data_IF_010232058801
#
_entry.id   IF_010232058801
#
_cell.length_a   1.000
_cell.length_b   1.000
_cell.length_c   1.000
_cell.angle_alpha   90.00
_cell.angle_beta   90.00
_cell.angle_gamma   90.00
#
_symmetry.space_group_name_H-M   'P 1'
#
loop_
_entity.id
_entity.type
_entity.pdbx_description
1 polymer ?
#
# COMPACT_ATOMS: atom_id res chain seq x y z
N UNK A 1 -16.21 4.06 23.09
CA UNK A 1 -15.69 3.41 22.12
C UNK A 1 -16.96 2.60 20.73
N UNK A 2 -17.14 3.36 20.11
CA UNK A 2 -18.15 3.40 19.04
C UNK A 2 -17.90 2.16 18.33
N UNK A 3 -18.20 1.26 18.22
CA UNK A 3 -18.61 -0.09 17.30
C UNK A 3 -18.36 0.05 15.92
N UNK A 4 -17.15 -0.05 15.53
CA UNK A 4 -16.98 0.41 13.97
C UNK A 4 -17.68 -0.90 13.39
N UNK A 5 -18.74 -0.94 12.64
CA UNK A 5 -19.96 -1.74 12.00
C UNK A 5 -18.57 -2.08 11.07
N UNK A 6 -18.85 -3.30 10.44
CA UNK A 6 -17.77 -3.89 9.72
C UNK A 6 -18.37 -3.42 8.38
N UNK A 7 -17.49 -2.93 7.63
CA UNK A 7 -17.72 -2.40 6.36
C UNK A 7 -17.56 -3.28 5.23
N UNK A 8 -18.91 -3.33 4.43
CA UNK A 8 -18.44 -4.25 3.26
C UNK A 8 -17.50 -4.36 2.28
N UNK A 9 -16.67 -5.00 2.35
CA UNK A 9 -15.36 -5.28 1.66
C UNK A 9 -15.16 -4.78 0.19
N UNK A 10 -14.94 -4.25 -0.70
CA UNK A 10 -15.14 -3.78 -2.23
C UNK A 10 -13.33 -3.77 -2.64
N UNK A 11 -13.59 -4.11 -3.91
CA UNK A 11 -12.19 -3.91 -4.35
C UNK A 11 -12.28 -2.62 -5.21
N UNK A 12 -10.43 -1.65 -5.30
CA UNK A 12 -11.27 -0.41 -6.99
C UNK A 12 -11.71 -1.15 -7.68
N UNK A 13 -11.68 -0.29 -8.93
CA UNK A 13 -11.70 -1.26 -10.41
C UNK A 13 -10.09 -1.19 -10.97
N UNK A 14 -10.12 -2.20 -11.68
CA UNK A 14 -8.93 -2.33 -12.21
C UNK A 14 -8.11 -1.68 -13.24
N UNK A 15 -6.67 -1.94 -13.07
CA UNK A 15 -6.01 -0.76 -14.18
C UNK A 15 -6.43 -1.68 -15.48
N UNK A 16 -7.23 -0.46 -16.57
CA UNK A 16 -6.83 -1.15 -18.10
C UNK A 16 -6.01 -1.11 -18.43
N UNK A 17 -5.25 -2.02 -19.41
CA UNK A 17 -4.14 -1.43 -20.60
C UNK A 17 -4.44 -0.39 -21.44
N UNK A 18 -3.24 0.43 -21.20
CA UNK A 18 -3.18 1.28 -21.77
C UNK A 18 -3.62 2.48 -21.04
N UNK A 19 -4.05 2.37 -19.12
CA UNK A 19 -4.10 3.09 -18.69
C UNK A 19 -3.39 4.34 -17.72
N UNK A 20 -4.15 5.30 -17.05
CA UNK A 20 -2.96 6.29 -16.96
C UNK A 20 -2.82 6.03 -14.91
N UNK A 21 -1.28 5.73 -14.81
CA UNK A 21 -0.63 5.69 -13.38
C UNK A 21 -0.49 7.14 -13.16
N UNK A 22 -1.04 7.48 -11.89
CA UNK A 22 -0.43 8.69 -10.63
C UNK A 22 0.34 8.47 -10.06
N UNK A 23 1.64 9.18 -9.79
CA UNK A 23 2.42 9.10 -8.79
C UNK A 23 2.49 10.07 -7.80
N UNK A 24 2.91 9.65 -6.36
CA UNK A 24 2.71 11.41 -5.67
C UNK A 24 3.45 10.30 -4.57
N UNK A 25 4.51 11.09 -3.46
CA UNK A 25 5.02 11.35 -2.43
C UNK A 25 4.43 11.14 -1.14
N UNK A 26 3.38 10.70 -0.75
CA UNK A 26 2.89 10.70 0.40
C UNK A 26 3.18 10.35 1.61
N UNK A 27 4.46 9.75 1.64
CA UNK A 27 5.65 9.59 2.70
C UNK A 27 6.58 10.68 2.99
N UNK A 28 7.79 9.60 2.82
CA UNK A 28 9.14 10.33 2.48
C UNK A 28 9.45 10.58 1.19
N UNK A 29 10.60 11.39 0.84
CA UNK A 29 10.90 11.86 -0.53
C UNK A 29 11.60 10.84 -1.47
N UNK A 30 11.61 10.87 -2.70
CA UNK A 30 11.88 9.47 -3.77
C UNK A 30 13.22 10.05 -4.13
N UNK A 31 14.56 9.43 -4.21
CA UNK A 31 15.60 9.40 -4.75
C UNK A 31 15.59 10.69 -5.77
N UNK A 32 16.42 11.15 -6.10
CA UNK A 32 16.41 12.00 -7.37
C UNK A 32 16.68 11.30 -9.21
N UNK A 33 15.39 12.16 -9.61
CA UNK A 33 16.00 11.53 -10.97
C UNK A 33 14.79 9.41 -10.92
N UNK A 34 14.73 9.09 -9.50
CA UNK A 34 13.94 8.06 -9.41
C UNK A 34 12.77 7.79 -10.37
N UNK A 35 11.53 9.05 -10.19
CA UNK A 35 11.00 9.19 -10.69
C UNK A 35 10.54 9.30 -12.19
N UNK A 36 11.62 9.51 -12.70
CA UNK A 36 11.67 9.77 -13.68
C UNK A 36 11.66 8.39 -14.87
N UNK A 37 12.68 7.63 -14.32
CA UNK A 37 13.11 6.21 -14.62
C UNK A 37 11.98 5.14 -14.29
N UNK A 38 10.81 5.50 -13.59
CA UNK A 38 10.02 4.46 -13.56
C UNK A 38 8.90 5.39 -14.05
N UNK A 39 8.82 6.24 -14.36
CA UNK A 39 7.46 6.77 -15.44
C UNK A 39 7.85 6.22 -16.76
N UNK A 40 9.15 6.15 -17.25
CA UNK A 40 9.76 5.46 -18.09
C UNK A 40 9.32 4.15 -18.62
N UNK A 41 9.64 3.65 -17.16
CA UNK A 41 9.46 2.07 -17.48
C UNK A 41 8.36 1.67 -17.65
N UNK A 42 7.19 2.16 -16.93
CA UNK A 42 5.83 2.54 -16.98
C UNK A 42 5.00 2.66 -18.49
N UNK A 43 5.76 3.69 -19.04
CA UNK A 43 5.22 4.30 -20.61
C UNK A 43 5.85 3.05 -21.31
N UNK A 44 6.48 2.40 -21.06
CA UNK A 44 7.52 1.18 -21.98
C UNK A 44 6.37 0.34 -22.27
N UNK A 45 5.88 -0.20 -21.16
CA UNK A 45 4.84 -0.86 -20.54
C UNK A 45 3.91 -0.63 -21.28
N UNK A 46 3.56 0.43 -21.94
CA UNK A 46 2.16 0.91 -22.58
C UNK A 46 1.18 1.52 -21.62
N UNK A 47 1.24 2.68 -20.65
CA UNK A 47 0.45 3.46 -19.79
C UNK A 47 0.91 4.39 -19.83
N UNK A 48 0.08 5.52 -19.54
CA UNK A 48 -0.54 6.69 -19.23
C UNK A 48 0.73 7.12 -17.77
N UNK A 49 1.66 8.16 -17.62
CA UNK A 49 2.17 8.13 -16.32
C UNK A 49 2.22 9.93 -16.09
N UNK A 50 1.33 10.31 -15.25
CA UNK A 50 1.22 11.73 -13.92
C UNK A 50 1.76 11.73 -12.95
N UNK A 51 3.16 12.08 -12.95
CA UNK A 51 4.19 12.53 -11.45
C UNK A 51 3.10 13.53 -11.21
N UNK A 52 2.54 13.99 -9.87
CA UNK A 52 2.03 15.03 -9.20
C UNK A 52 3.37 16.00 -8.80
N UNK A 53 3.04 17.13 -8.59
CA UNK A 53 3.87 18.60 -9.00
C UNK A 53 4.77 18.79 -7.52
N UNK A 54 4.44 18.24 -6.56
CA UNK A 54 5.21 18.22 -5.31
C UNK A 54 5.95 16.74 -5.25
N UNK A 55 5.50 15.66 -5.81
CA UNK A 55 6.24 14.28 -5.80
C UNK A 55 7.90 14.37 -5.54
N UNK A 56 8.40 15.27 -6.06
CA UNK A 56 10.37 15.10 -5.60
C UNK A 56 10.87 16.59 -4.69
N UNK A 57 9.28 17.11 -3.90
CA UNK A 57 9.78 17.62 -2.97
C UNK A 57 10.34 17.18 -1.54
N UNK A 58 11.07 18.22 -0.83
CA UNK A 58 11.40 17.60 -0.24
C UNK A 58 11.65 18.86 1.08
N UNK A 59 10.88 18.33 2.62
CA UNK A 59 10.12 18.78 3.70
C UNK A 59 11.49 20.27 4.19
N UNK A 60 11.62 21.47 4.02
CA UNK A 60 12.68 22.16 4.42
C UNK A 60 13.54 22.18 6.06
N UNK A 61 12.21 21.42 7.01
CA UNK A 61 13.01 21.36 8.17
C UNK A 61 13.46 19.65 8.68
N UNK A 62 11.95 19.20 7.86
CA UNK A 62 12.71 17.50 8.31
C UNK A 62 12.53 17.12 6.82
N UNK A 63 13.57 17.11 6.43
CA UNK A 63 14.43 16.40 5.36
C UNK A 63 13.31 14.33 5.26
N UNK A 64 13.26 14.14 6.01
CA UNK A 64 12.39 12.78 5.94
C UNK A 64 11.50 12.35 5.02
N UNK A 65 10.72 13.90 4.67
CA UNK A 65 9.28 14.26 4.48
C UNK A 65 9.52 14.81 3.29
N UNK A 66 8.29 14.28 2.02
CA UNK A 66 8.21 14.55 0.72
C UNK A 66 7.69 15.79 1.08
N UNK A 67 8.08 17.24 1.74
CA UNK A 67 7.00 18.64 1.62
C UNK A 67 6.25 18.21 2.95
N UNK A 68 5.76 19.64 2.74
CA UNK A 68 4.81 19.71 3.73
C UNK A 68 3.72 18.81 3.02
N UNK A 69 2.62 18.81 4.79
CA UNK A 69 1.61 17.73 4.78
C UNK A 69 0.65 18.33 4.00
N UNK A 70 0.16 19.72 3.51
CA UNK A 70 -0.89 20.31 3.09
C UNK A 70 -0.55 20.41 0.79
N UNK A 71 1.18 20.17 0.74
CA UNK A 71 1.29 19.86 -0.43
C UNK A 71 1.21 18.17 -0.80
N UNK A 72 1.53 17.22 0.36
CA UNK A 72 1.16 15.76 -0.23
C UNK A 72 0.19 15.40 0.05
N UNK A 73 -0.98 16.08 1.20
CA UNK A 73 -2.09 16.13 0.83
C UNK A 73 -2.98 16.78 -0.60
N UNK A 74 -2.81 17.86 -0.89
CA UNK A 74 -2.96 17.89 -2.03
C UNK A 74 -2.91 17.48 -3.42
N UNK A 75 -1.75 16.74 -3.20
CA UNK A 75 -0.89 16.18 -4.63
C UNK A 75 -1.98 14.45 -4.64
N UNK A 76 -2.13 13.65 -3.32
CA UNK A 76 -2.79 12.72 -2.70
C UNK A 76 -4.42 12.83 -3.67
N UNK A 77 -5.01 13.95 -2.91
CA UNK A 77 -6.42 13.92 -2.94
C UNK A 77 -6.67 14.28 -4.52
N UNK A 78 -5.63 14.90 -4.99
CA UNK A 78 -5.44 15.49 -7.01
C UNK A 78 -5.90 14.34 -7.64
N UNK A 79 -4.95 13.23 -7.20
CA UNK A 79 -5.26 11.66 -7.86
C UNK A 79 -6.60 11.20 -8.00
N UNK A 80 -6.27 11.32 -6.40
CA UNK A 80 -8.23 10.21 -5.87
C UNK A 80 -9.28 11.09 -6.40
N UNK A 81 -9.35 12.27 -7.46
CA UNK A 81 -10.60 13.02 -7.68
C UNK A 81 -10.63 13.02 -9.06
N UNK A 82 -9.47 13.11 -9.15
CA UNK A 82 -9.30 12.92 -11.41
C UNK A 82 -9.76 11.66 -11.64
N UNK A 83 -10.86 12.01 -12.50
CA UNK A 83 -11.25 10.45 -13.12
C UNK A 83 -10.64 9.90 -14.45
N UNK A 84 -9.61 10.45 -14.47
CA UNK A 84 -8.49 10.17 -15.74
C UNK A 84 -7.27 9.78 -14.91
N UNK A 85 -7.30 9.24 -13.75
CA UNK A 85 -6.29 8.35 -13.33
C UNK A 85 -7.17 7.04 -13.16
N UNK A 86 -6.55 5.98 -13.63
CA UNK A 86 -6.99 4.76 -13.12
C UNK A 86 -6.61 3.83 -12.07
N UNK A 87 -5.01 4.20 -11.45
CA UNK A 87 -4.06 3.42 -10.34
C UNK A 87 -2.91 4.63 -10.14
N UNK A 88 -3.10 4.36 -8.62
CA UNK A 88 -1.76 5.39 -7.95
C UNK A 88 -0.80 4.40 -7.51
N UNK A 89 0.53 4.93 -7.72
CA UNK A 89 1.58 4.18 -7.11
C UNK A 89 2.60 5.70 -6.22
N UNK A 90 2.82 4.79 -4.97
CA UNK A 90 3.47 5.92 -4.02
C UNK A 90 4.56 5.69 -4.58
N UNK A 91 5.62 7.18 -4.75
CA UNK A 91 6.73 7.13 -5.00
C UNK A 91 7.96 6.05 -3.60
N UNK A 92 7.62 6.13 -2.98
CA UNK A 92 8.63 5.91 -1.55
C UNK A 92 7.37 5.53 0.07
N UNK A 93 8.01 4.75 0.83
CA UNK A 93 7.55 4.56 1.93
C UNK A 93 8.63 5.67 2.37
N UNK A 94 8.81 5.29 4.23
CA UNK A 94 9.41 6.10 4.69
C UNK A 94 9.09 6.80 6.02
N UNK A 95 8.51 8.18 6.25
CA UNK A 95 7.42 8.30 7.42
C UNK A 95 6.71 9.35 7.12
N UNK A 96 5.50 9.06 7.44
CA UNK A 96 4.84 10.64 7.24
C UNK A 96 3.35 10.70 6.35
N UNK A 97 2.86 9.24 5.99
CA UNK A 97 1.40 9.04 5.11
C UNK A 97 0.38 8.64 5.90
N UNK A 98 0.48 8.37 7.26
CA UNK A 98 -0.73 8.62 8.34
C UNK A 98 -0.83 9.91 8.48
N UNK A 99 -0.60 10.89 8.51
CA UNK A 99 -0.77 12.68 8.75
C UNK A 99 -1.71 12.63 8.21
N UNK A 100 -1.75 11.63 6.32
CA UNK A 100 -2.89 12.51 5.94
C UNK A 100 -3.88 11.85 5.30
N UNK A 101 -4.32 10.90 6.90
CA UNK A 101 -5.42 10.10 6.96
C UNK A 101 -6.67 11.19 7.41
N UNK A 102 -6.32 12.34 8.39
CA UNK A 102 -7.14 13.25 8.61
C UNK A 102 -7.90 13.94 7.37
N UNK A 103 -7.44 14.25 6.20
CA UNK A 103 -7.29 14.87 5.25
C UNK A 103 -7.51 14.48 4.01
N UNK A 104 -7.71 12.95 3.93
CA UNK A 104 -8.10 12.41 2.56
C UNK A 104 -9.06 12.87 2.13
N UNK A 105 -9.74 12.61 0.81
CA UNK A 105 -11.16 12.55 0.27
C UNK A 105 -11.39 11.49 0.13
N UNK A 106 -12.34 10.73 1.12
CA UNK A 106 -12.80 9.76 1.37
C UNK A 106 -14.26 9.40 0.66
N UNK A 107 -14.78 10.41 0.04
CA UNK A 107 -15.82 10.67 -0.91
C UNK A 107 -15.76 10.00 -2.15
N UNK A 108 -14.59 10.95 -2.53
CA UNK A 108 -14.04 10.82 -3.81
C UNK A 108 -13.30 9.17 -4.16
N UNK A 109 -12.47 8.65 -2.80
CA UNK A 109 -12.30 7.36 -3.02
C UNK A 109 -13.54 6.51 -3.02
N UNK A 110 -14.83 6.50 -2.48
CA UNK A 110 -15.96 5.86 -2.22
C UNK A 110 -16.52 6.03 -3.90
N UNK A 111 -16.40 6.92 -3.92
CA UNK A 111 -17.12 7.58 -5.48
C UNK A 111 -16.38 6.80 -6.75
N UNK A 112 -14.96 6.41 -6.83
CA UNK A 112 -14.59 6.30 -7.85
C UNK A 112 -13.15 5.70 -7.37
N UNK A 113 -13.12 4.15 -6.24
CA UNK A 113 -12.13 3.40 -6.30
C UNK A 113 -10.95 3.29 -7.18
N UNK A 114 -9.71 3.41 -6.76
CA UNK A 114 -8.20 3.17 -7.94
C UNK A 114 -7.89 2.85 -6.68
N UNK A 115 -6.76 1.70 -7.59
CA UNK A 115 -5.87 0.68 -7.02
C UNK A 115 -4.89 1.78 -6.10
N UNK A 116 -4.48 1.90 -4.64
CA UNK A 116 -3.52 2.45 -4.24
C UNK A 116 -2.58 1.45 -3.56
N UNK A 117 -1.05 1.72 -4.23
CA UNK A 117 -0.21 0.98 -4.45
C UNK A 117 1.12 1.33 -3.60
N UNK A 118 1.37 0.56 -2.75
CA UNK A 118 2.44 1.07 -1.63
C UNK A 118 2.69 0.17 -0.39
N UNK A 119 3.89 -0.03 -0.14
CA UNK A 119 3.94 -1.07 1.02
C UNK A 119 5.05 -0.42 2.37
N UNK A 120 5.87 -0.59 3.42
CA UNK A 120 5.89 -0.27 4.41
C UNK A 120 5.40 1.37 4.89
N UNK A 121 5.55 2.31 4.97
CA UNK A 121 4.73 3.71 5.92
C UNK A 121 3.52 3.38 4.82
N UNK A 122 3.35 3.06 3.60
CA UNK A 122 2.18 3.65 2.76
C UNK A 122 1.02 2.53 3.64
N UNK A 123 1.72 1.44 4.51
CA UNK A 123 0.58 0.61 4.98
C UNK A 123 -0.41 1.66 5.64
N UNK A 124 0.17 2.16 6.29
CA UNK A 124 -0.88 3.55 7.18
C UNK A 124 -1.98 3.71 6.22
N UNK A 125 -1.57 4.21 4.87
CA UNK A 125 -2.90 4.87 4.33
C UNK A 125 -3.69 3.60 3.85
N UNK A 126 -3.47 2.15 3.64
CA UNK A 126 -3.84 1.60 3.30
C UNK A 126 -5.13 0.80 4.17
N UNK A 127 -4.59 0.56 5.66
CA UNK A 127 -5.33 0.00 6.32
C UNK A 127 -6.32 1.64 7.09
N UNK A 128 -5.94 2.93 6.95
CA UNK A 128 -6.47 4.08 7.32
C UNK A 128 -8.09 4.33 5.67
N UNK A 129 -7.82 3.90 4.28
CA UNK A 129 -8.58 4.06 3.38
C UNK A 129 -9.78 2.39 3.57
N UNK A 130 -9.39 1.11 4.19
CA UNK A 130 -9.85 0.28 4.22
C UNK A 130 -10.72 0.37 5.23
N UNK A 131 -10.25 0.79 6.79
CA UNK A 131 -10.94 1.67 7.97
C UNK A 131 -12.20 2.43 7.33
N UNK A 132 -12.18 3.48 7.28
CA UNK A 132 -13.16 4.30 6.56
C UNK A 132 -13.74 3.89 5.22
N UNK A 133 -13.59 3.38 4.30
CA UNK A 133 -14.03 3.39 2.88
C UNK A 133 -14.78 1.79 2.84
N UNK A 134 -14.04 0.50 3.51
CA UNK A 134 -13.88 -0.63 3.38
C UNK A 134 -13.13 -0.64 1.56
N UNK A 135 -12.38 0.06 0.98
CA UNK A 135 -12.02 -0.20 -0.26
C UNK A 135 -10.72 -0.53 -0.19
N UNK A 136 -9.92 -2.20 -0.46
CA UNK A 136 -8.74 -2.53 -0.50
C UNK A 136 -7.61 -1.78 -1.19
N UNK A 137 -6.34 -1.42 -0.32
CA UNK A 137 -5.09 -1.36 -0.93
C UNK A 137 -4.23 -2.34 -1.53
N UNK A 138 -3.17 -2.10 -2.24
CA UNK A 138 -2.14 -3.15 -2.49
C UNK A 138 -0.92 -2.68 -1.52
N UNK A 139 -0.16 -3.85 -0.69
CA UNK A 139 1.14 -3.84 -0.24
C UNK A 139 1.65 -4.14 -1.86
N UNK A 140 2.90 -3.35 -2.47
CA UNK A 140 3.31 -3.44 -3.57
C UNK A 140 4.69 -3.00 -3.90
N UNK A 141 5.15 -3.03 -4.73
CA UNK A 141 6.49 -1.81 -5.07
C UNK A 141 5.95 -0.83 -5.96
N UNK A 142 7.11 0.00 -5.52
CA UNK A 142 6.78 1.40 -5.85
C UNK A 142 7.91 2.14 -6.52
N UNK A 143 8.08 3.80 -6.88
CA UNK A 143 8.66 3.69 -7.99
C UNK A 143 10.18 3.83 -7.26
N UNK A 144 10.23 4.40 -6.36
CA UNK A 144 11.61 5.55 -5.66
C UNK A 144 12.45 4.21 -4.66
N UNK A 145 12.27 3.11 -4.54
CA UNK A 145 12.09 2.00 -3.72
C UNK A 145 13.22 1.22 -3.91
N UNK A 146 13.96 0.45 -3.00
CA UNK A 146 15.15 -0.49 -3.56
C UNK A 146 14.89 -1.51 -5.50
N UNK A 147 13.45 -1.91 -5.17
CA UNK A 147 13.19 -2.98 -6.16
C UNK A 147 12.17 -2.55 -6.97
N UNK A 148 12.27 -0.92 -7.06
CA UNK A 148 10.75 -0.35 -7.68
C UNK A 148 11.03 0.12 -8.35
N UNK A 149 10.11 0.75 -9.67
CA UNK A 149 9.90 1.11 -11.50
C UNK A 149 11.05 1.83 -11.49
N UNK A 150 11.59 2.37 -10.60
CA UNK A 150 12.98 3.79 -10.79
C UNK A 150 14.36 3.02 -10.97
N UNK A 151 13.92 1.58 -10.93
CA UNK A 151 15.51 0.95 -10.77
C UNK A 151 15.33 0.21 -11.62
N UNK A 152 16.85 0.25 -12.45
CA UNK A 152 17.31 -0.37 -13.62
C UNK A 152 16.69 -2.33 -13.70
N UNK A 153 16.72 -2.65 -12.76
CA UNK A 153 16.58 -3.61 -12.30
C UNK A 153 15.17 -4.48 -11.83
N UNK A 154 14.28 -4.16 -12.20
CA UNK A 154 13.25 -4.24 -12.10
C UNK A 154 13.17 -5.75 -12.48
N UNK A 155 12.70 -6.81 -11.42
CA UNK A 155 12.83 -8.28 -11.94
C UNK A 155 11.06 -8.84 -12.83
N UNK A 156 11.33 -9.16 -14.08
CA UNK A 156 9.95 -9.55 -14.54
C UNK A 156 9.27 -10.56 -13.76
N UNK A 157 9.35 -11.18 -12.61
CA UNK A 157 8.20 -11.64 -11.57
C UNK A 157 7.55 -10.61 -11.08
N UNK A 158 8.46 -9.85 -10.33
CA UNK A 158 7.61 -8.80 -9.37
C UNK A 158 6.68 -7.74 -10.21
N UNK A 159 7.40 -7.53 -11.68
CA UNK A 159 6.53 -6.59 -12.50
C UNK A 159 5.29 -7.38 -13.19
N UNK A 160 5.20 -8.49 -13.15
CA UNK A 160 4.25 -9.36 -13.76
C UNK A 160 2.87 -9.32 -13.03
N UNK A 161 3.88 -10.18 -11.15
CA UNK A 161 2.76 -10.01 -10.20
C UNK A 161 1.93 -8.65 -9.95
N UNK A 162 3.12 -7.57 -10.01
CA UNK A 162 2.09 -6.55 -9.93
C UNK A 162 1.13 -6.03 -10.58
N UNK A 163 1.32 -6.35 -12.18
CA UNK A 163 0.31 -5.77 -13.07
C UNK A 163 -0.75 -7.08 -13.05
N UNK A 164 -0.88 -8.23 -12.67
CA UNK A 164 -1.51 -8.90 -12.24
C UNK A 164 -2.75 -8.87 -11.37
N UNK A 165 -1.80 -8.04 -9.98
CA UNK A 165 -2.28 -8.13 -8.99
C UNK A 165 -3.55 -6.61 -9.21
N UNK A 166 -3.68 -5.62 -10.00
CA UNK A 166 -4.30 -4.06 -9.94
C UNK A 166 -4.54 -4.70 -11.29
N UNK A 167 -4.28 -5.27 -12.39
CA UNK A 167 -5.09 -5.32 -13.36
C UNK A 167 -5.84 -6.33 -14.31
N UNK A 168 -6.31 -7.53 -13.13
CA UNK A 168 -7.10 -8.35 -12.85
C UNK A 168 -8.11 -8.70 -11.84
N UNK A 169 -8.54 -7.42 -11.44
CA UNK A 169 -9.11 -7.49 -10.62
C UNK A 169 -10.67 -7.72 -10.79
N UNK A 170 -11.05 -9.43 -10.48
CA UNK A 170 -12.35 -10.18 -11.01
C UNK A 170 -13.16 -10.16 -9.50
N UNK A 171 -14.45 -9.56 -9.40
CA UNK A 171 -15.14 -9.90 -8.29
C UNK A 171 -14.98 -11.38 -7.23
N UNK A 172 -14.13 -11.56 -7.78
CA UNK A 172 -13.79 -12.87 -6.78
C UNK A 172 -12.42 -12.86 -5.86
N UNK A 173 -12.01 -11.44 -6.26
CA UNK A 173 -10.90 -11.22 -5.32
C UNK A 173 -9.55 -11.65 -4.98
N UNK A 174 -9.09 -12.33 -6.26
CA UNK A 174 -7.50 -13.13 -5.70
C UNK A 174 -6.76 -12.76 -6.79
N UNK A 175 -5.69 -12.50 -6.11
CA UNK A 175 -4.41 -12.37 -7.09
C UNK A 175 -3.53 -13.69 -7.19
N UNK A 176 -4.13 -14.93 -7.26
CA UNK A 176 -4.13 -16.39 -7.62
C UNK A 176 -3.06 -17.42 -6.68
N UNK A 177 -2.43 -17.84 -6.81
CA UNK A 177 -1.82 -18.42 -5.65
C UNK A 177 -0.34 -17.95 -5.59
N UNK A 178 0.07 -18.35 -4.33
CA UNK A 178 1.05 -17.18 -3.31
C UNK A 178 2.26 -17.97 -4.27
N UNK A 179 3.32 -17.43 -5.34
CA UNK A 179 4.29 -17.61 -5.91
C UNK A 179 5.38 -17.15 -4.99
N UNK A 180 6.17 -18.00 -5.31
CA UNK A 180 7.34 -17.58 -4.61
C UNK A 180 8.54 -17.45 -6.00
N UNK A 181 9.33 -16.74 -6.36
CA UNK A 181 10.37 -16.65 -7.38
C UNK A 181 11.32 -17.88 -7.94
N UNK A 182 11.16 -18.35 -6.83
CA UNK A 182 12.57 -19.59 -7.18
C UNK A 182 11.53 -20.99 -6.99
N UNK A 183 10.14 -20.91 -6.51
CA UNK A 183 9.33 -22.10 -5.95
C UNK A 183 9.85 -22.24 -5.16
N UNK A 184 10.38 -21.90 -3.76
CA UNK A 184 10.30 -22.02 -2.48
C UNK A 184 8.98 -22.11 -1.53
N UNK A 185 9.21 -23.71 -0.77
CA UNK A 185 8.45 -24.18 -0.45
C UNK A 185 7.78 -22.87 0.81
N UNK A 186 6.52 -22.50 1.52
CA UNK A 186 6.96 -21.86 2.84
C UNK A 186 6.58 -22.74 3.65
N UNK A 187 7.51 -22.23 4.87
CA UNK A 187 7.94 -23.03 5.63
C UNK A 187 6.56 -22.95 7.11
N UNK A 188 6.15 -23.93 7.06
CA UNK A 188 5.02 -24.00 8.51
C UNK A 188 5.90 -23.88 9.95
N UNK A 189 5.77 -22.54 10.86
CA UNK A 189 6.31 -22.66 12.21
C UNK A 189 5.01 -22.63 13.19
N UNK A 190 5.10 -23.68 14.05
CA UNK A 190 4.43 -24.11 15.24
C UNK A 190 3.80 -25.39 14.95
N UNK A 191 3.07 -25.96 15.93
CA UNK A 191 2.93 -26.91 16.85
C UNK A 191 1.63 -27.65 16.51
N UNK A 192 0.75 -26.86 15.00
CA UNK A 192 -0.48 -28.19 15.38
C UNK A 192 0.05 -28.83 13.62
N UNK A 193 -0.11 -29.92 14.25
CA UNK A 193 -0.02 -31.50 13.22
C UNK A 193 -0.11 -31.54 11.99
N UNK A 194 -1.52 -31.05 11.71
CA UNK A 194 -2.54 -30.92 10.47
C UNK A 194 -2.84 -29.52 10.30
N UNK A 195 -2.29 -29.03 9.08
CA UNK A 195 -2.72 -27.34 8.76
C UNK A 195 -4.23 -27.40 8.49
N UNK A 196 -5.68 -27.35 9.30
CA UNK A 196 -6.51 -26.77 8.51
C UNK A 196 -6.70 -25.78 7.78
N UNK A 197 -7.21 -26.32 6.61
CA UNK A 197 -7.41 -25.19 5.44
C UNK A 197 -8.25 -23.88 6.20
N UNK A 198 -6.95 -22.81 6.27
CA UNK A 198 -7.62 -21.64 6.69
C UNK A 198 -8.34 -20.79 5.73
N UNK A 199 -8.81 -20.32 5.68
CA UNK A 199 -9.83 -19.21 4.55
C UNK A 199 -10.04 -17.49 5.54
N UNK A 200 -9.70 -16.86 4.77
CA UNK A 200 -9.98 -15.39 5.84
C UNK A 200 -9.12 -14.23 4.23
N UNK A 201 -9.49 -13.06 4.76
CA UNK A 201 -9.08 -12.04 4.04
C UNK A 201 -7.34 -12.20 4.26
N UNK A 202 -6.90 -11.59 3.23
CA UNK A 202 -5.14 -11.14 2.87
C UNK A 202 -5.15 -10.06 3.62
N UNK A 203 -4.29 -9.80 4.49
CA UNK A 203 -3.75 -8.19 4.34
C UNK A 203 -2.57 -7.86 5.31
N UNK A 204 -1.83 -7.57 3.92
CA UNK A 204 -0.19 -7.54 4.28
C UNK A 204 -0.08 -5.86 4.53
N UNK A 205 0.85 -5.79 5.65
CA UNK A 205 1.34 -4.76 6.50
C UNK A 205 2.34 -5.07 6.69
N UNK A 206 3.06 -3.77 7.63
CA UNK A 206 4.51 -3.28 7.83
C UNK A 206 3.93 -3.69 9.50
N UNK A 207 4.48 -4.46 10.25
CA UNK A 207 3.79 -4.70 11.46
C UNK A 207 3.99 -3.21 12.71
N UNK A 208 5.16 -2.42 12.45
CA UNK A 208 4.92 -1.66 12.76
C UNK A 208 3.88 -0.22 12.96
N UNK A 209 3.76 -0.03 11.21
CA UNK A 209 2.25 0.63 11.33
C UNK A 209 0.94 0.18 11.62
N UNK A 210 1.12 -1.23 11.67
CA UNK A 210 -0.64 -1.83 11.98
C UNK A 210 -0.26 -1.30 13.51
N UNK A 211 0.63 -1.55 14.40
CA UNK A 211 0.99 -1.18 15.74
C UNK A 211 0.43 0.10 16.37
N UNK A 212 0.90 0.89 15.43
CA UNK A 212 0.55 2.30 15.67
C UNK A 212 -0.80 2.83 15.38
N UNK A 213 -1.65 1.91 14.33
CA UNK A 213 -2.81 2.15 13.81
C UNK A 213 -4.07 1.87 15.28
N UNK A 214 -3.91 0.83 15.79
CA UNK A 214 -4.85 0.79 17.28
C UNK A 214 -4.79 2.13 18.09
N UNK A 215 -6.22 1.71 18.45
CA UNK A 215 -6.56 2.75 19.34
C UNK A 215 -6.89 4.18 18.49
N UNK A 216 -7.13 4.17 16.82
CA UNK A 216 -7.16 4.99 16.12
C UNK A 216 -8.60 4.79 15.61
N UNK A 217 -9.02 6.27 14.77
CA UNK A 217 -10.17 5.73 13.67
C UNK A 217 -10.10 4.92 12.79
N UNK A 218 -8.50 4.92 12.25
CA UNK A 218 -8.16 4.26 10.89
C UNK A 218 -7.65 3.22 11.11
N UNK A 219 -7.94 1.80 12.41
CA UNK A 219 -7.70 0.75 12.41
C UNK A 219 -8.82 -0.24 11.98
N UNK A 220 -8.62 -0.48 10.99
CA UNK A 220 -9.66 -1.48 10.51
C UNK A 220 -9.87 -2.70 11.35
N UNK A 221 -11.42 -3.09 10.60
CA UNK A 221 -11.85 -4.57 11.50
C UNK A 221 -10.74 -6.11 10.83
N UNK A 222 -10.29 -6.35 11.84
CA UNK A 222 -9.19 -7.25 11.29
C UNK A 222 -9.94 -8.75 11.34
N UNK A 223 -11.14 -9.04 12.47
CA UNK A 223 -11.74 -10.13 12.42
C UNK A 223 -11.93 -10.67 11.04
N UNK A 224 -11.34 -12.69 11.50
CA UNK A 224 -11.17 -13.00 10.34
C UNK A 224 -10.43 -12.87 9.18
N UNK A 225 -8.98 -12.22 9.10
CA UNK A 225 -8.36 -11.91 8.80
C UNK A 225 -7.10 -13.04 8.58
N UNK A 226 -6.36 -13.20 7.38
CA UNK A 226 -4.89 -13.45 7.54
C UNK A 226 -4.06 -12.45 7.51
N UNK A 227 -3.07 -11.94 8.37
CA UNK A 227 -2.39 -11.42 8.48
C UNK A 227 -0.74 -11.73 7.61
N UNK A 228 -0.43 -10.76 6.66
CA UNK A 228 1.32 -11.01 6.51
C UNK A 228 1.81 -9.69 6.93
N UNK A 229 2.75 -10.13 7.87
CA UNK A 229 3.25 -9.28 8.89
C UNK A 229 4.95 -9.07 8.15
N UNK A 230 5.45 -7.74 8.03
CA UNK A 230 6.72 -7.85 7.44
C UNK A 230 7.13 -6.45 8.38
N UNK A 231 8.31 -6.47 8.74
CA UNK A 231 8.73 -5.48 9.27
C UNK A 231 10.42 -5.21 8.87
N UNK A 232 11.39 -4.54 9.04
CA UNK A 232 12.97 -4.32 8.60
C UNK A 232 13.34 -3.06 9.75
N UNK A 233 14.36 -3.98 10.58
CA UNK A 233 15.45 -3.64 11.36
C UNK A 233 14.65 -3.34 12.93
N UNK A 234 14.03 -4.47 13.05
CA UNK A 234 13.53 -4.45 14.52
C UNK A 234 14.42 -5.61 15.24
N UNK A 235 14.73 -5.21 16.71
CA UNK A 235 14.76 -5.78 17.46
C UNK A 235 14.09 -7.04 17.50
N UNK A 236 14.77 -8.15 18.29
CA UNK A 236 13.65 -9.38 18.55
C UNK A 236 12.62 -8.99 19.84
N UNK A 237 12.78 -7.98 20.59
CA UNK A 237 11.87 -7.62 21.69
C UNK A 237 11.18 -6.97 20.99
N UNK A 238 11.68 -5.92 20.27
CA UNK A 238 10.41 -5.25 19.60
C UNK A 238 9.61 -5.68 18.72
N UNK A 239 9.90 -6.56 18.29
CA UNK A 239 8.71 -7.53 17.67
C UNK A 239 7.70 -8.64 18.57
N UNK A 240 8.67 -9.75 19.61
CA UNK A 240 7.89 -9.35 21.17
C UNK A 240 7.04 -8.55 21.85
N UNK A 241 7.35 -7.26 21.39
CA UNK A 241 6.70 -6.40 21.90
C UNK A 241 5.22 -6.26 21.19
N UNK A 242 5.49 -6.08 19.90
CA UNK A 242 4.74 -5.92 19.02
C UNK A 242 3.24 -6.72 18.96
N UNK A 243 3.50 -8.25 18.71
CA UNK A 243 3.34 -9.42 18.75
C UNK A 243 1.93 -9.27 20.08
N UNK A 244 2.71 -8.76 21.34
CA UNK A 244 2.11 -8.73 22.66
C UNK A 244 0.84 -7.39 22.77
N UNK A 245 1.32 -6.44 22.60
CA UNK A 245 0.69 -5.47 22.09
C UNK A 245 -0.42 -5.92 20.89
N UNK A 246 -0.80 -6.27 19.99
CA UNK A 246 -1.47 -6.97 19.11
C UNK A 246 -2.66 -7.90 19.99
N UNK A 247 -1.64 -9.18 20.65
CA UNK A 247 -2.74 -10.05 21.37
C UNK A 247 -3.65 -9.34 22.44
N UNK A 248 -2.72 -8.27 23.16
CA UNK A 248 -3.97 -7.68 24.20
C UNK A 248 -4.88 -6.54 23.77
N UNK A 249 -4.48 -6.10 22.27
CA UNK A 249 -5.59 -5.54 21.68
C UNK A 249 -6.80 -6.50 21.32
N UNK A 250 -6.89 -7.44 21.65
CA UNK A 250 -7.85 -8.11 20.82
C UNK A 250 -7.84 -9.02 19.70
#
# INVERSE_FOLDING_TARGET
MQTIQPRNIRWPRALPKGGTIGICSPAGPSKPGSLTIAADALRERGYEVVITPNAEAIHGDFPYLAGDIDARVSDLNGLLQNPNIDAIIAARGGYGSAQLLPYLDYTSILRDPKPLVGYSDITSLNLGILAQTGIVGFSGIMCSAGDGFGQASLDGFSAQSFFDAIGTLTGNGGVGSLLTPDGTELSSFGSRPNPATITGRLIPVCMSLLVEAIGTPYFPDLTGAILVLEDIGEDVYSIDRMFNHLKLAG
#
